data_IF_570720753493
#
_entry.id   IF_570720753493
#
_cell.length_a   1.000
_cell.length_b   1.000
_cell.length_c   1.000
_cell.angle_alpha   90.00
_cell.angle_beta   90.00
_cell.angle_gamma   90.00
#
_symmetry.space_group_name_H-M   'P 1'
#
loop_
_entity.id
_entity.type
_entity.pdbx_description
1 polymer ?
#
# COMPACT_ATOMS: atom_id res chain seq x y z
N UNK A 1 -113.78 91.78 -3.30
CA UNK A 1 -113.84 90.53 -2.72
C UNK A 1 -113.07 90.08 -3.39
N UNK A 2 -113.51 89.83 -4.87
CA UNK A 2 -113.01 88.88 -6.14
C UNK A 2 -111.58 88.65 -5.90
N UNK A 3 -111.06 90.14 -5.92
CA UNK A 3 -109.42 89.52 -6.47
C UNK A 3 -108.63 89.59 -5.33
N UNK A 4 -109.08 89.40 -3.63
CA UNK A 4 -108.28 88.51 -2.65
C UNK A 4 -108.62 87.06 -2.71
N UNK A 5 -109.51 86.58 -3.40
CA UNK A 5 -109.72 85.42 -3.30
C UNK A 5 -108.77 84.80 -4.40
N UNK A 6 -109.00 85.22 -5.77
CA UNK A 6 -108.05 84.64 -6.42
C UNK A 6 -106.26 84.88 -6.03
N UNK A 7 -105.96 85.69 -5.48
CA UNK A 7 -104.82 86.20 -4.88
C UNK A 7 -104.21 84.63 -4.06
N UNK A 8 -105.35 85.12 -3.09
CA UNK A 8 -105.16 83.65 -2.14
C UNK A 8 -104.95 82.05 -2.60
N UNK A 9 -106.07 81.92 -4.01
CA UNK A 9 -105.99 80.71 -4.32
C UNK A 9 -104.80 80.79 -5.07
N UNK A 10 -104.05 81.30 -5.88
CA UNK A 10 -103.00 81.54 -6.66
C UNK A 10 -101.88 80.86 -5.52
N UNK A 11 -101.98 81.92 -4.12
CA UNK A 11 -100.70 81.56 -3.83
C UNK A 11 -100.59 80.27 -2.64
N UNK A 12 -101.74 79.77 -2.59
CA UNK A 12 -102.24 78.36 -2.54
C UNK A 12 -101.67 77.43 -3.36
N UNK A 13 -101.98 77.53 -5.02
CA UNK A 13 -101.45 76.85 -5.35
C UNK A 13 -99.64 76.82 -5.89
N UNK A 14 -99.27 77.59 -5.93
CA UNK A 14 -97.47 77.98 -5.80
C UNK A 14 -96.97 77.27 -4.85
N UNK A 15 -97.71 77.26 -3.51
CA UNK A 15 -97.25 76.57 -2.10
C UNK A 15 -96.99 75.11 -2.82
N UNK A 16 -98.72 74.80 -2.81
CA UNK A 16 -98.57 73.51 -3.44
C UNK A 16 -97.90 73.15 -4.13
N UNK A 17 -97.51 73.15 -5.94
CA UNK A 17 -96.67 72.62 -6.43
C UNK A 17 -95.12 72.96 -6.37
N UNK A 18 -94.81 73.94 -5.27
CA UNK A 18 -93.29 74.07 -4.63
C UNK A 18 -92.88 73.29 -4.07
N UNK A 19 -94.38 72.47 -3.14
CA UNK A 19 -94.42 71.19 -2.30
C UNK A 19 -94.12 70.13 -3.06
N UNK A 20 -94.63 70.21 -4.24
CA UNK A 20 -94.49 68.91 -5.29
C UNK A 20 -93.56 69.11 -6.07
N UNK A 21 -92.13 69.85 -6.23
CA UNK A 21 -91.30 69.88 -6.99
C UNK A 21 -90.27 69.36 -6.45
N UNK A 22 -90.18 69.61 -4.79
CA UNK A 22 -89.38 69.30 -3.67
C UNK A 22 -89.61 67.95 -3.81
N UNK A 23 -90.32 67.38 -3.96
CA UNK A 23 -90.39 65.08 -3.72
C UNK A 23 -89.98 64.74 -5.54
N UNK A 24 -89.06 65.20 -5.57
CA UNK A 24 -87.97 63.84 -6.57
C UNK A 24 -87.40 62.96 -5.90
N UNK A 25 -87.87 61.70 -6.21
CA UNK A 25 -87.15 60.39 -5.81
C UNK A 25 -85.87 59.49 -6.82
N UNK A 26 -84.91 60.01 -6.91
CA UNK A 26 -83.70 59.63 -7.55
C UNK A 26 -83.62 58.25 -7.50
N UNK A 27 -83.74 57.60 -8.85
CA UNK A 27 -83.70 55.87 -8.63
C UNK A 27 -82.04 55.60 -8.92
N UNK A 28 -81.14 54.98 -8.40
CA UNK A 28 -79.83 55.11 -8.32
C UNK A 28 -79.71 53.41 -8.20
N UNK A 29 -79.02 52.80 -9.42
CA UNK A 29 -78.74 51.42 -9.51
C UNK A 29 -77.62 51.06 -8.65
N UNK A 30 -77.49 51.15 -7.55
CA UNK A 30 -76.69 50.32 -6.69
C UNK A 30 -77.14 48.98 -5.79
N UNK A 31 -77.25 48.19 -5.38
CA UNK A 31 -77.58 46.78 -4.97
C UNK A 31 -78.25 46.66 -3.77
N UNK A 32 -78.18 48.31 -3.22
CA UNK A 32 -79.38 48.46 -1.93
C UNK A 32 -79.61 50.19 -1.54
N UNK A 33 -80.76 50.41 -2.15
CA UNK A 33 -81.46 51.75 -2.50
C UNK A 33 -80.93 52.61 -1.19
N UNK A 34 -80.29 53.43 -1.60
CA UNK A 34 -80.05 54.53 -0.61
C UNK A 34 -81.03 55.81 -0.56
N UNK A 35 -82.18 55.44 0.23
CA UNK A 35 -82.88 56.26 0.62
C UNK A 35 -82.64 57.80 1.00
N UNK A 36 -82.38 58.66 0.06
CA UNK A 36 -82.68 60.09 0.30
C UNK A 36 -83.68 60.56 0.28
N UNK A 37 -84.06 60.80 2.07
CA UNK A 37 -85.35 61.32 2.56
C UNK A 37 -85.26 62.74 2.52
N UNK A 38 -85.76 63.42 1.35
CA UNK A 38 -85.53 64.96 1.37
C UNK A 38 -85.86 66.35 2.25
N UNK A 39 -86.29 65.20 3.42
CA UNK A 39 -86.18 65.78 4.85
C UNK A 39 -84.92 66.24 5.43
N UNK A 40 -83.31 65.73 5.32
CA UNK A 40 -82.54 66.12 5.21
C UNK A 40 -82.08 67.36 4.52
N UNK A 41 -82.49 67.56 3.77
CA UNK A 41 -82.37 68.78 3.14
C UNK A 41 -82.77 70.24 3.72
N UNK A 42 -82.22 70.89 5.12
CA UNK A 42 -82.33 71.99 5.42
C UNK A 42 -82.20 72.94 4.24
N UNK A 43 -83.26 73.86 3.96
CA UNK A 43 -82.61 75.22 2.89
C UNK A 43 -83.26 76.01 4.04
N UNK A 44 -82.29 76.71 4.64
CA UNK A 44 -82.28 78.31 5.34
C UNK A 44 -81.75 79.14 4.91
N UNK A 45 -81.97 80.14 4.16
CA UNK A 45 -80.92 80.96 4.01
C UNK A 45 -80.47 81.28 2.48
N UNK A 46 -80.65 80.39 1.43
CA UNK A 46 -79.54 80.62 0.32
C UNK A 46 -79.04 79.16 0.86
N UNK A 47 -78.33 78.63 1.87
CA UNK A 47 -77.36 78.21 2.13
C UNK A 47 -77.88 76.44 2.25
N UNK A 48 -78.02 75.53 1.12
CA UNK A 48 -78.19 73.97 1.55
C UNK A 48 -77.23 73.53 2.55
N UNK A 49 -78.00 72.80 3.79
CA UNK A 49 -77.14 72.06 4.57
C UNK A 49 -77.19 70.46 4.00
N UNK A 50 -76.30 70.35 3.40
CA UNK A 50 -75.68 68.53 2.65
C UNK A 50 -75.26 67.44 3.84
N UNK A 51 -75.11 68.14 5.30
CA UNK A 51 -74.73 67.18 6.13
C UNK A 51 -74.91 66.00 5.92
N UNK A 52 -76.15 65.83 5.92
CA UNK A 52 -77.14 64.39 6.23
C UNK A 52 -76.60 63.76 5.06
N UNK A 53 -76.10 64.16 3.64
CA UNK A 53 -75.66 63.30 2.51
C UNK A 53 -74.35 63.17 3.02
N UNK A 54 -73.73 64.25 3.19
CA UNK A 54 -72.27 64.06 3.25
C UNK A 54 -71.99 62.71 4.25
N UNK A 55 -72.77 62.60 5.18
CA UNK A 55 -72.96 61.78 6.05
C UNK A 55 -73.01 60.85 5.69
N UNK A 56 -74.26 60.28 4.67
CA UNK A 56 -74.33 59.13 4.31
C UNK A 56 -73.73 58.29 3.10
N UNK A 57 -72.86 59.24 2.31
CA UNK A 57 -71.54 59.34 1.54
C UNK A 57 -70.01 58.93 2.15
N UNK A 58 -70.02 59.71 3.38
CA UNK A 58 -68.73 59.35 4.32
C UNK A 58 -69.69 57.80 4.66
N UNK A 59 -70.55 57.37 5.53
CA UNK A 59 -70.58 56.09 5.56
C UNK A 59 -70.36 55.08 4.81
N UNK A 60 -71.18 55.36 3.76
CA UNK A 60 -70.65 54.36 2.25
C UNK A 60 -69.02 53.83 2.23
N UNK A 61 -68.40 55.43 2.11
CA UNK A 61 -67.33 54.91 1.93
C UNK A 61 -66.60 54.50 2.62
N UNK A 62 -66.66 54.75 3.77
CA UNK A 62 -66.30 53.94 4.78
C UNK A 62 -66.38 52.70 4.65
N UNK A 63 -67.44 52.41 5.08
CA UNK A 63 -67.71 50.90 4.94
C UNK A 63 -67.30 49.79 4.10
N UNK A 64 -67.48 50.94 2.84
CA UNK A 64 -66.69 50.40 0.92
C UNK A 64 -65.44 50.02 1.31
N UNK A 65 -64.84 50.80 1.95
CA UNK A 65 -63.30 51.05 2.12
C UNK A 65 -62.92 50.01 3.56
N UNK A 66 -63.96 50.08 4.40
CA UNK A 66 -63.64 49.06 5.33
C UNK A 66 -64.02 47.36 5.08
N UNK A 67 -64.54 47.20 4.10
CA UNK A 67 -65.11 45.99 3.70
C UNK A 67 -64.26 45.33 3.12
N UNK A 68 -63.81 46.14 1.23
CA UNK A 68 -62.75 45.93 0.77
C UNK A 68 -61.04 45.31 1.67
N UNK A 69 -60.76 46.42 2.06
CA UNK A 69 -59.26 46.33 2.66
C UNK A 69 -59.34 44.93 3.70
N UNK A 70 -60.33 44.92 4.57
CA UNK A 70 -60.25 43.90 5.57
C UNK A 70 -60.27 42.58 5.00
N UNK A 71 -61.06 42.60 3.72
CA UNK A 71 -61.76 41.38 2.65
C UNK A 71 -59.97 40.92 2.21
N UNK A 72 -59.30 42.30 1.69
CA UNK A 72 -58.22 41.44 0.79
C UNK A 72 -57.02 41.33 2.02
N UNK A 73 -56.82 42.12 3.23
CA UNK A 73 -56.33 41.65 3.80
C UNK A 73 -56.00 40.19 4.82
N UNK A 74 -57.50 39.48 4.90
CA UNK A 74 -57.65 38.77 5.67
C UNK A 74 -57.64 37.10 4.30
N UNK A 75 -57.56 37.88 3.24
CA UNK A 75 -57.11 36.44 1.78
C UNK A 75 -55.50 36.24 1.96
N UNK A 76 -54.84 37.90 2.16
CA UNK A 76 -53.38 37.50 2.40
C UNK A 76 -53.12 36.68 3.24
N UNK A 77 -53.60 37.38 4.71
CA UNK A 77 -53.50 36.56 5.66
C UNK A 77 -53.67 34.91 5.52
N UNK A 78 -54.80 34.53 4.97
CA UNK A 78 -55.63 33.28 5.00
C UNK A 78 -54.34 32.47 3.99
N UNK A 79 -54.02 32.96 2.95
CA UNK A 79 -52.58 32.59 1.92
C UNK A 79 -51.23 32.29 2.97
N UNK A 80 -50.71 33.07 3.20
CA UNK A 80 -49.95 32.80 3.97
C UNK A 80 -50.02 31.67 5.35
N UNK A 81 -50.90 32.03 6.51
CA UNK A 81 -50.95 31.83 7.94
C UNK A 81 -52.09 30.22 7.18
N UNK A 82 -52.76 30.13 6.10
CA UNK A 82 -53.39 29.26 5.88
C UNK A 82 -55.07 28.73 6.57
N UNK A 83 -55.57 28.58 5.96
CA UNK A 83 -56.96 28.39 6.46
C UNK A 83 -57.08 26.71 7.24
N UNK A 84 -58.09 26.48 8.03
CA UNK A 84 -57.31 25.12 8.75
C UNK A 84 -57.95 24.16 8.18
N UNK A 85 -57.26 23.03 7.71
CA UNK A 85 -57.24 22.22 6.69
C UNK A 85 -56.81 21.93 5.40
N UNK A 86 -55.75 23.49 5.13
CA UNK A 86 -55.13 23.76 3.92
C UNK A 86 -53.61 23.91 4.68
N UNK A 87 -52.69 23.18 3.53
CA UNK A 87 -51.16 23.32 3.52
C UNK A 87 -50.51 24.40 3.68
N UNK A 88 -50.45 25.63 4.73
CA UNK A 88 -49.50 26.93 4.43
C UNK A 88 -48.58 27.15 3.67
N UNK A 89 -47.76 28.23 2.92
CA UNK A 89 -46.69 28.18 3.16
C UNK A 89 -45.08 28.27 4.13
N UNK A 90 -45.85 29.17 5.34
CA UNK A 90 -45.59 28.85 6.60
C UNK A 90 -44.89 27.60 7.38
N UNK A 91 -45.98 26.50 7.38
CA UNK A 91 -45.79 25.44 7.69
C UNK A 91 -45.06 24.22 7.35
N UNK A 92 -45.22 24.73 5.48
CA UNK A 92 -44.34 23.95 4.54
C UNK A 92 -42.69 24.51 5.21
N UNK A 93 -42.37 25.95 5.59
CA UNK A 93 -40.98 26.29 5.78
C UNK A 93 -40.50 25.87 7.00
N UNK A 94 -41.68 26.00 7.78
CA UNK A 94 -41.67 25.21 9.48
C UNK A 94 -40.85 23.86 9.55
N UNK A 95 -41.57 23.18 8.59
CA UNK A 95 -41.17 21.87 8.54
C UNK A 95 -40.13 21.71 8.33
N UNK A 96 -39.66 21.94 7.16
CA UNK A 96 -38.35 22.23 6.33
C UNK A 96 -37.10 22.54 7.31
N UNK A 97 -37.27 23.61 7.52
CA UNK A 97 -36.41 24.31 8.61
C UNK A 97 -36.14 23.53 10.33
N UNK A 98 -37.33 23.09 10.33
CA UNK A 98 -38.02 21.60 11.55
C UNK A 98 -37.31 20.66 11.36
N UNK A 99 -37.32 20.25 10.16
CA UNK A 99 -36.00 18.64 9.60
C UNK A 99 -35.04 19.40 9.64
N UNK A 100 -34.34 20.58 9.12
CA UNK A 100 -33.20 20.59 9.23
C UNK A 100 -32.14 20.80 10.44
N UNK A 101 -32.89 21.28 11.47
CA UNK A 101 -32.55 21.87 13.18
C UNK A 101 -32.95 20.90 13.53
N UNK A 102 -34.68 19.97 13.49
CA UNK A 102 -34.68 19.26 15.00
C UNK A 102 -34.56 17.88 14.29
N UNK A 103 -33.67 17.70 13.16
CA UNK A 103 -32.96 16.06 13.20
C UNK A 103 -31.94 15.88 14.88
N UNK A 104 -31.23 16.92 15.38
CA UNK A 104 -30.42 16.99 16.79
C UNK A 104 -31.07 15.65 17.24
N UNK A 105 -32.66 15.46 17.16
CA UNK A 105 -32.69 13.91 18.37
C UNK A 105 -33.68 12.88 17.29
N UNK A 106 -33.56 12.78 15.82
CA UNK A 106 -33.83 12.01 15.00
C UNK A 106 -33.21 12.55 13.46
N UNK A 107 -32.23 12.37 13.25
CA UNK A 107 -30.91 11.95 12.16
C UNK A 107 -31.05 13.02 11.34
N UNK A 108 -30.71 14.70 11.68
CA UNK A 108 -30.72 15.69 10.61
C UNK A 108 -29.84 15.23 9.51
N UNK A 109 -29.91 15.50 7.98
CA UNK A 109 -29.15 15.37 7.22
C UNK A 109 -27.35 15.69 7.35
N UNK A 110 -27.54 16.67 8.19
CA UNK A 110 -26.15 16.79 8.94
C UNK A 110 -25.26 16.25 9.72
N UNK A 111 -26.35 16.04 10.58
CA UNK A 111 -26.11 14.97 11.90
C UNK A 111 -25.12 13.57 11.06
N UNK A 112 -26.12 13.29 10.25
CA UNK A 112 -25.48 12.18 9.29
C UNK A 112 -24.19 12.40 8.53
N UNK A 113 -24.17 13.60 8.16
CA UNK A 113 -22.65 14.27 7.51
C UNK A 113 -21.65 13.99 8.53
N UNK A 114 -22.00 14.36 9.68
CA UNK A 114 -20.85 15.24 10.62
C UNK A 114 -20.60 13.55 11.07
N UNK A 115 -21.41 12.50 11.65
CA UNK A 115 -21.13 10.98 11.54
C UNK A 115 -20.03 10.07 10.80
N UNK A 116 -20.57 10.87 9.24
CA UNK A 116 -19.27 10.03 7.99
C UNK A 116 -18.00 10.72 8.29
N UNK A 117 -17.88 11.83 8.62
CA UNK A 117 -16.94 12.69 8.70
C UNK A 117 -16.21 12.31 9.84
N UNK A 118 -17.00 11.98 11.04
CA UNK A 118 -16.06 11.74 12.23
C UNK A 118 -15.78 10.04 11.81
N UNK A 119 -16.44 9.24 11.06
CA UNK A 119 -15.87 7.83 10.56
C UNK A 119 -14.01 8.00 10.03
N UNK A 120 -14.66 8.77 8.42
CA UNK A 120 -13.50 9.20 7.71
C UNK A 120 -11.91 10.17 8.58
N UNK A 121 -12.37 10.72 9.65
CA UNK A 121 -11.55 11.11 10.09
C UNK A 121 -10.89 10.08 11.57
N UNK A 122 -11.63 9.27 12.06
CA UNK A 122 -11.28 8.26 12.83
C UNK A 122 -10.15 7.31 11.97
N UNK A 123 -11.17 6.95 10.73
CA UNK A 123 -9.90 5.89 10.05
C UNK A 123 -8.58 6.36 9.63
N UNK A 124 -8.68 7.80 9.04
CA UNK A 124 -7.70 8.46 8.88
C UNK A 124 -6.94 8.51 10.23
N UNK A 125 -7.44 8.90 11.29
CA UNK A 125 -6.09 8.78 12.55
C UNK A 125 -5.87 7.85 13.07
N UNK A 126 -6.39 6.40 12.47
CA UNK A 126 -6.46 5.21 12.94
C UNK A 126 -4.69 4.91 11.88
N UNK A 127 -4.99 5.31 10.60
CA UNK A 127 -4.08 5.48 9.80
C UNK A 127 -2.71 6.16 9.62
N UNK A 128 -2.94 7.27 10.72
CA UNK A 128 -1.67 8.63 10.81
C UNK A 128 -0.89 8.43 11.90
N UNK A 129 -1.76 7.67 13.26
CA UNK A 129 -1.12 6.59 14.73
C UNK A 129 -1.61 7.53 15.54
N UNK A 130 -3.20 7.04 15.72
CA UNK A 130 -3.95 7.32 16.98
C UNK A 130 -2.54 6.81 17.94
N UNK A 131 -2.93 7.38 19.11
CA UNK A 131 -1.89 6.86 20.41
C UNK A 131 -2.21 5.93 21.56
N UNK A 132 -2.75 5.03 20.74
CA UNK A 132 -2.91 2.89 21.51
C UNK A 132 -2.87 2.25 20.19
N UNK A 133 -3.60 2.65 18.83
CA UNK A 133 -3.27 1.66 17.40
C UNK A 133 -1.89 1.35 17.15
N UNK A 134 -1.88 0.76 16.66
CA UNK A 134 -0.52 0.44 15.61
C UNK A 134 -0.63 1.09 14.34
N UNK A 135 0.16 1.56 14.43
CA UNK A 135 -0.51 2.64 12.99
C UNK A 135 0.32 1.19 11.97
N UNK A 136 -0.72 0.63 10.85
CA UNK A 136 -0.42 0.06 9.67
C UNK A 136 0.85 0.11 8.98
N UNK A 137 1.39 1.40 8.68
CA UNK A 137 2.64 2.14 8.26
C UNK A 137 3.68 1.96 9.54
N UNK A 138 3.36 1.75 10.64
CA UNK A 138 4.35 1.98 11.75
C UNK A 138 4.83 -0.13 11.83
N UNK A 139 3.61 -0.75 11.80
CA UNK A 139 3.86 -2.02 11.79
C UNK A 139 4.47 -2.83 10.82
N UNK A 140 4.37 -2.46 9.58
CA UNK A 140 5.40 -2.28 8.03
C UNK A 140 6.29 -2.08 8.51
N UNK A 141 6.80 -0.62 8.86
CA UNK A 141 8.04 -0.63 9.37
C UNK A 141 8.59 -1.20 10.23
N UNK A 142 8.40 -1.84 11.24
CA UNK A 142 8.62 -2.77 12.07
C UNK A 142 9.04 -4.01 11.80
N UNK A 143 7.87 -4.70 10.54
CA UNK A 143 8.37 -5.82 9.92
C UNK A 143 9.27 -5.74 9.29
N UNK A 144 9.40 -4.96 8.55
CA UNK A 144 10.56 -4.42 7.55
C UNK A 144 12.03 -4.19 8.46
N UNK A 145 11.78 -3.52 9.21
CA UNK A 145 13.20 -3.21 10.33
C UNK A 145 13.38 -4.52 11.17
N UNK A 146 12.96 -5.69 11.46
CA UNK A 146 12.39 -6.31 12.12
C UNK A 146 13.57 -7.43 11.06
N UNK A 147 13.16 -8.05 9.91
CA UNK A 147 13.35 -8.56 8.91
C UNK A 147 14.93 -8.35 8.27
N UNK A 148 15.33 -6.85 8.18
CA UNK A 148 16.28 -6.30 7.46
C UNK A 148 17.23 -6.24 8.76
N UNK A 149 16.73 -6.16 9.68
CA UNK A 149 17.93 -5.17 10.90
C UNK A 149 17.84 -6.28 12.20
N UNK A 150 16.68 -7.21 12.57
CA UNK A 150 17.13 -8.00 14.05
C UNK A 150 17.31 -7.42 15.18
N UNK A 151 16.75 -6.24 15.36
CA UNK A 151 17.00 -5.31 16.57
C UNK A 151 16.09 -4.02 16.76
N UNK A 152 15.00 -4.25 17.39
CA UNK A 152 14.90 -3.69 18.21
C UNK A 152 14.53 -4.40 19.77
N UNK A 153 14.67 -5.47 20.10
CA UNK A 153 14.22 -6.24 20.81
C UNK A 153 14.94 -7.76 21.42
N UNK A 154 16.73 -8.35 20.85
CA UNK A 154 16.97 -9.32 21.86
C UNK A 154 16.98 -10.45 20.65
N UNK A 155 15.87 -10.27 19.54
CA UNK A 155 16.05 -11.82 18.87
C UNK A 155 17.07 -11.59 18.02
N UNK A 156 17.24 -13.43 17.29
CA UNK A 156 18.58 -12.94 16.00
C UNK A 156 17.49 -12.61 15.14
N UNK A 157 17.75 -11.83 14.16
CA UNK A 157 17.41 -11.54 12.71
C UNK A 157 17.38 -12.75 11.65
N UNK A 158 15.68 -12.97 11.70
CA UNK A 158 15.50 -14.40 10.53
C UNK A 158 16.78 -14.38 9.17
N UNK A 159 17.32 -13.54 8.67
CA UNK A 159 17.97 -13.42 8.15
C UNK A 159 19.45 -14.04 8.31
N UNK A 160 19.77 -13.90 9.95
CA UNK A 160 21.10 -14.40 10.61
C UNK A 160 21.24 -16.29 9.99
N UNK A 161 20.77 -17.16 9.75
CA UNK A 161 20.90 -18.31 8.94
C UNK A 161 21.39 -18.15 7.96
N UNK A 162 20.94 -17.27 6.91
CA UNK A 162 21.19 -17.12 5.89
C UNK A 162 22.81 -16.44 5.87
N UNK A 163 23.01 -15.37 6.44
CA UNK A 163 24.36 -15.04 6.73
C UNK A 163 25.31 -15.56 7.17
N UNK A 164 25.32 -16.84 8.19
CA UNK A 164 26.17 -17.46 8.67
C UNK A 164 26.51 -18.10 7.39
N UNK A 165 25.60 -19.09 6.43
CA UNK A 165 26.29 -19.92 5.62
C UNK A 165 27.08 -19.44 4.51
N UNK A 166 26.39 -17.64 4.50
CA UNK A 166 27.82 -16.98 3.38
C UNK A 166 28.79 -16.78 4.36
N UNK A 167 28.60 -16.48 5.18
CA UNK A 167 30.44 -16.17 5.97
C UNK A 167 31.09 -17.76 5.83
N UNK A 168 30.24 -18.91 6.29
CA UNK A 168 30.61 -20.28 5.94
C UNK A 168 31.42 -20.31 4.90
N UNK A 169 30.57 -20.21 3.69
CA UNK A 169 30.39 -20.12 2.39
C UNK A 169 32.21 -19.34 2.20
N UNK A 170 32.31 -18.05 2.74
CA UNK A 170 33.64 -17.48 2.35
C UNK A 170 34.40 -17.97 3.11
N UNK A 171 34.57 -18.40 4.19
CA UNK A 171 35.69 -18.99 5.09
C UNK A 171 36.25 -20.13 4.17
N UNK A 172 35.21 -21.13 3.70
CA UNK A 172 35.61 -22.13 2.61
C UNK A 172 36.34 -21.43 1.41
N UNK A 173 35.96 -20.36 1.23
CA UNK A 173 36.81 -19.86 -0.28
C UNK A 173 38.16 -19.59 0.09
N UNK A 174 38.11 -18.64 1.20
CA UNK A 174 39.31 -18.46 1.78
C UNK A 174 40.44 -19.45 1.74
N UNK A 175 39.95 -20.19 2.47
CA UNK A 175 40.39 -21.78 2.40
C UNK A 175 41.30 -22.16 1.53
N UNK A 176 40.34 -22.62 0.59
CA UNK A 176 40.58 -22.73 -0.84
C UNK A 176 42.06 -22.29 -1.56
N UNK A 177 41.84 -20.71 -0.99
CA UNK A 177 43.02 -19.82 -1.36
C UNK A 177 43.90 -20.29 -0.90
N UNK A 178 44.18 -20.78 0.92
CA UNK A 178 45.24 -20.68 1.19
C UNK A 178 46.08 -21.90 1.04
N UNK A 179 44.93 -23.20 0.03
CA UNK A 179 45.13 -24.27 0.20
C UNK A 179 45.67 -24.45 -1.23
N UNK A 180 45.52 -23.61 -2.50
CA UNK A 180 46.33 -23.27 -3.51
C UNK A 180 47.57 -22.91 -3.89
N UNK A 181 48.16 -21.89 -2.90
CA UNK A 181 49.06 -21.39 -2.37
C UNK A 181 50.48 -22.39 -1.73
N UNK A 182 49.33 -23.17 -0.62
CA UNK A 182 49.87 -24.21 -0.04
C UNK A 182 50.62 -25.41 -0.80
N UNK A 183 50.10 -25.65 -1.92
CA UNK A 183 50.33 -26.72 -3.08
C UNK A 183 51.02 -26.71 -3.59
N UNK A 184 50.86 -25.42 -4.03
CA UNK A 184 52.35 -24.75 -5.24
C UNK A 184 53.40 -24.75 -4.42
N UNK A 185 53.41 -23.98 -3.73
CA UNK A 185 54.61 -24.08 -2.59
C UNK A 185 55.23 -25.14 -2.64
N UNK A 186 55.07 -26.04 -2.18
CA UNK A 186 54.87 -27.89 -1.56
C UNK A 186 55.24 -27.97 -2.56
N UNK A 187 54.15 -28.31 -4.15
CA UNK A 187 55.22 -28.90 -5.58
C UNK A 187 56.48 -27.93 -6.27
N UNK A 188 56.61 -26.83 -5.65
CA UNK A 188 57.68 -26.62 -6.14
C UNK A 188 58.95 -26.70 -5.39
N UNK A 189 59.09 -26.80 -4.11
CA UNK A 189 59.59 -27.90 -2.94
C UNK A 189 60.05 -29.10 -3.00
N UNK A 190 59.18 -29.70 -3.61
CA UNK A 190 59.38 -31.22 -3.86
C UNK A 190 60.26 -31.22 -5.30
N UNK A 191 59.62 -30.61 -6.39
CA UNK A 191 60.65 -30.69 -7.81
C UNK A 191 61.73 -30.32 -7.44
N UNK A 192 62.04 -29.03 -7.02
CA UNK A 192 63.40 -28.97 -6.34
C UNK A 192 64.14 -29.66 -5.92
N UNK A 193 63.68 -30.78 -4.63
CA UNK A 193 64.61 -31.40 -3.76
C UNK A 193 64.44 -32.69 -4.96
N UNK A 194 63.53 -32.67 -5.84
CA UNK A 194 63.52 -34.72 -6.18
C UNK A 194 64.44 -33.94 -7.22
N UNK A 195 64.28 -33.49 -8.35
CA UNK A 195 64.79 -33.29 -9.80
C UNK A 195 66.22 -32.58 -9.41
N UNK A 196 66.56 -31.93 -8.03
CA UNK A 196 67.82 -31.48 -8.14
C UNK A 196 69.12 -32.82 -7.40
N UNK A 197 68.31 -33.76 -6.66
CA UNK A 197 68.37 -35.07 -5.91
C UNK A 197 68.76 -35.99 -6.67
N UNK A 198 68.04 -36.43 -7.76
CA UNK A 198 67.82 -37.69 -8.31
C UNK A 198 67.69 -37.73 -9.98
N UNK A 199 69.19 -37.30 -10.30
CA UNK A 199 69.08 -38.01 -11.75
C UNK A 199 69.78 -39.09 -11.98
N UNK A 200 69.26 -40.59 -12.37
CA UNK A 200 68.71 -40.73 -13.65
C UNK A 200 67.45 -41.17 -13.77
N UNK A 201 67.23 -41.45 -15.33
CA UNK A 201 65.79 -41.36 -15.74
C UNK A 201 65.48 -42.94 -15.70
N UNK A 202 64.48 -42.61 -15.33
CA UNK A 202 63.90 -44.01 -15.82
C UNK A 202 62.36 -43.66 -15.68
N UNK A 203 61.63 -44.04 -16.78
CA UNK A 203 60.64 -43.39 -17.76
C UNK A 203 58.92 -43.59 -16.83
N UNK A 204 59.33 -44.26 -15.93
CA UNK A 204 57.66 -44.72 -14.90
C UNK A 204 57.41 -43.80 -13.78
N UNK A 205 57.71 -43.05 -13.05
CA UNK A 205 57.41 -42.48 -12.31
C UNK A 205 57.28 -40.87 -12.46
N UNK A 206 57.68 -40.43 -13.44
CA UNK A 206 57.06 -39.07 -14.45
C UNK A 206 56.03 -39.04 -14.96
N UNK A 207 55.45 -40.22 -15.46
CA UNK A 207 53.91 -40.24 -15.61
C UNK A 207 53.25 -40.65 -14.97
N UNK A 208 53.45 -41.00 -14.29
CA UNK A 208 52.32 -41.39 -12.65
C UNK A 208 51.95 -39.77 -12.24
N UNK A 209 53.21 -39.04 -12.17
CA UNK A 209 53.05 -37.68 -11.37
C UNK A 209 52.35 -36.69 -12.52
N UNK A 210 52.15 -37.34 -13.80
CA UNK A 210 51.35 -35.96 -14.57
C UNK A 210 50.43 -36.63 -14.53
N UNK A 211 50.28 -38.27 -14.82
CA UNK A 211 48.67 -38.37 -14.39
C UNK A 211 47.69 -38.10 -12.71
N UNK A 212 48.92 -38.19 -11.63
CA UNK A 212 48.80 -37.62 -10.64
C UNK A 212 48.30 -36.15 -10.83
N UNK A 213 48.60 -35.27 -11.70
CA UNK A 213 48.63 -33.34 -11.48
C UNK A 213 47.48 -33.55 -12.69
N UNK A 214 46.86 -34.46 -13.50
CA UNK A 214 45.92 -34.04 -14.27
C UNK A 214 44.16 -34.60 -13.41
N UNK A 215 44.18 -35.97 -12.46
CA UNK A 215 43.78 -36.02 -11.53
C UNK A 215 43.21 -35.01 -10.61
N UNK A 216 43.61 -34.60 -10.15
CA UNK A 216 43.98 -33.45 -9.11
C UNK A 216 43.16 -32.20 -10.10
N UNK A 217 43.45 -31.90 -11.16
CA UNK A 217 43.11 -30.65 -11.67
C UNK A 217 41.66 -31.07 -12.23
N UNK A 218 41.42 -32.10 -12.69
CA UNK A 218 40.16 -32.63 -13.15
C UNK A 218 39.10 -32.40 -11.84
N UNK A 219 39.92 -33.43 -10.49
CA UNK A 219 39.07 -33.22 -9.42
C UNK A 219 38.39 -31.72 -8.92
N UNK A 220 39.07 -30.86 -8.92
CA UNK A 220 39.43 -29.31 -8.43
C UNK A 220 37.89 -28.60 -9.78
N UNK A 221 38.11 -29.00 -10.99
CA UNK A 221 37.28 -28.65 -11.58
C UNK A 221 35.87 -29.19 -11.54
N UNK A 222 35.59 -30.14 -11.38
CA UNK A 222 34.49 -31.00 -11.06
C UNK A 222 34.24 -30.79 -9.88
N UNK A 223 34.75 -30.36 -8.50
CA UNK A 223 34.54 -30.32 -7.07
C UNK A 223 34.05 -28.41 -7.15
N UNK A 224 34.26 -27.60 -8.09
CA UNK A 224 33.89 -26.24 -8.47
C UNK A 224 32.68 -26.17 -9.01
N UNK A 225 32.85 -26.88 -10.13
CA UNK A 225 31.35 -26.87 -11.05
C UNK A 225 30.07 -27.42 -10.16
N UNK A 226 30.37 -28.40 -9.11
CA UNK A 226 29.12 -29.01 -8.67
C UNK A 226 29.00 -28.41 -7.41
N UNK A 227 29.84 -27.39 -6.75
CA UNK A 227 30.00 -26.41 -5.92
C UNK A 227 28.88 -25.37 -6.40
N UNK A 228 29.03 -24.93 -7.48
CA UNK A 228 29.00 -23.59 -8.13
C UNK A 228 27.14 -24.36 -8.40
N UNK A 229 26.74 -25.32 -9.17
CA UNK A 229 25.48 -26.24 -9.19
C UNK A 229 24.76 -26.14 -7.66
N UNK A 230 25.57 -26.38 -6.60
CA UNK A 230 24.96 -26.80 -5.14
C UNK A 230 24.14 -25.20 -4.67
N UNK A 231 25.25 -24.08 -5.13
CA UNK A 231 24.71 -22.53 -4.47
C UNK A 231 23.81 -22.51 -5.28
N UNK A 232 23.93 -22.80 -6.52
CA UNK A 232 22.76 -22.25 -7.80
C UNK A 232 21.08 -22.78 -7.31
N UNK A 233 21.24 -24.52 -7.09
CA UNK A 233 19.86 -24.57 -6.61
C UNK A 233 19.44 -24.05 -5.24
N UNK A 234 20.69 -23.82 -4.40
CA UNK A 234 20.22 -22.93 -2.94
C UNK A 234 19.64 -21.76 -3.14
N UNK A 235 20.09 -20.65 -3.49
CA UNK A 235 19.52 -19.48 -4.61
C UNK A 235 18.20 -19.70 -5.50
N UNK A 236 17.62 -20.95 -6.01
CA UNK A 236 16.59 -21.11 -6.61
C UNK A 236 15.91 -21.84 -5.59
N UNK A 237 15.97 -21.70 -4.42
CA UNK A 237 14.80 -22.16 -3.16
C UNK A 237 15.07 -23.84 -3.34
N UNK A 238 15.58 -24.70 -4.23
CA UNK A 238 16.01 -26.14 -4.36
C UNK A 238 16.78 -26.97 -3.43
N UNK A 239 16.50 -27.27 -2.09
CA UNK A 239 17.15 -27.79 -1.45
C UNK A 239 17.64 -29.54 -1.72
N UNK A 240 16.65 -29.91 -2.46
CA UNK A 240 16.61 -31.28 -2.88
C UNK A 240 17.89 -31.47 -3.64
N UNK A 241 17.87 -30.62 -4.81
CA UNK A 241 18.67 -30.43 -6.00
C UNK A 241 19.96 -29.96 -5.08
N UNK A 242 20.11 -28.89 -4.35
CA UNK A 242 21.63 -28.62 -3.34
C UNK A 242 22.19 -29.84 -3.04
N UNK A 243 20.90 -30.76 -1.92
CA UNK A 243 21.69 -31.89 -1.76
C UNK A 243 22.44 -32.73 -2.06
N UNK A 244 21.84 -33.02 -3.49
CA UNK A 244 21.71 -33.86 -4.36
C UNK A 244 23.50 -33.48 -5.23
N UNK A 245 23.34 -32.31 -5.83
CA UNK A 245 24.72 -31.72 -6.19
C UNK A 245 25.97 -31.86 -4.93
N UNK A 246 25.62 -31.74 -3.75
CA UNK A 246 26.72 -31.80 -2.69
C UNK A 246 26.67 -33.46 -2.35
N UNK A 247 25.63 -34.30 -2.70
CA UNK A 247 26.07 -35.95 -2.69
C UNK A 247 27.23 -36.25 -4.02
N UNK A 248 26.82 -35.39 -4.96
CA UNK A 248 27.46 -35.85 -6.20
C UNK A 248 29.54 -35.16 -5.94
N UNK A 249 29.48 -34.32 -5.76
CA UNK A 249 31.07 -33.32 -5.24
C UNK A 249 31.37 -34.90 -4.39
N UNK A 250 31.14 -34.96 -2.91
CA UNK A 250 31.44 -36.20 -2.37
C UNK A 250 32.08 -37.57 -3.30
N UNK A 251 31.07 -37.72 -4.04
CA UNK A 251 31.15 -39.15 -4.94
C UNK A 251 32.30 -38.82 -5.69
N UNK A 252 33.12 -37.53 -6.29
CA UNK A 252 33.90 -36.96 -7.49
C UNK A 252 35.17 -37.54 -6.52
N UNK A 253 34.81 -36.87 -5.02
CA UNK A 253 36.60 -36.57 -4.05
C UNK A 253 36.99 -37.95 -3.98
N UNK A 254 35.36 -39.18 -3.44
CA UNK A 254 35.72 -40.31 -3.01
C UNK A 254 36.54 -41.32 -4.09
N UNK A 255 35.95 -41.34 -5.45
CA UNK A 255 36.41 -41.91 -6.72
C UNK A 255 37.85 -41.16 -6.64
N UNK A 256 38.18 -40.45 -7.23
CA UNK A 256 39.47 -39.00 -7.46
C UNK A 256 40.63 -39.56 -6.67
N UNK A 257 40.36 -39.67 -4.83
CA UNK A 257 40.93 -39.95 -3.73
C UNK A 257 41.06 -41.15 -3.67
N UNK A 258 40.32 -42.44 -4.14
CA UNK A 258 40.52 -43.83 -4.72
C UNK A 258 41.55 -44.38 -5.79
N UNK A 259 41.20 -43.42 -6.53
CA UNK A 259 42.35 -43.64 -8.03
C UNK A 259 43.68 -42.50 -7.51
N UNK A 260 43.68 -41.81 -7.31
CA UNK A 260 44.79 -41.10 -6.83
C UNK A 260 45.91 -41.99 -5.95
N UNK A 261 44.94 -42.81 -4.78
CA UNK A 261 45.82 -43.72 -3.76
C UNK A 261 46.50 -44.64 -4.72
N UNK A 262 45.90 -45.29 -5.20
CA UNK A 262 46.22 -45.98 -6.47
C UNK A 262 47.41 -45.66 -7.11
N UNK A 263 47.69 -44.31 -7.65
CA UNK A 263 49.06 -43.48 -8.74
C UNK A 263 49.83 -43.15 -7.71
N UNK A 264 49.66 -43.04 -6.46
CA UNK A 264 50.72 -42.78 -5.19
C UNK A 264 50.95 -44.54 -4.86
N UNK A 265 50.60 -45.17 -4.80
CA UNK A 265 51.29 -46.89 -4.75
C UNK A 265 51.62 -47.11 -5.61
N UNK A 266 51.59 -46.30 -7.12
CA UNK A 266 52.48 -46.88 -8.07
C UNK A 266 53.83 -45.87 -7.77
N UNK A 267 54.18 -44.71 -7.75
CA UNK A 267 54.89 -43.84 -7.28
C UNK A 267 55.66 -44.36 -6.41
N UNK A 268 55.13 -44.96 -5.29
CA UNK A 268 56.03 -45.54 -4.38
C UNK A 268 56.47 -46.65 -4.54
N UNK A 269 55.83 -47.74 -4.86
CA UNK A 269 56.35 -48.58 -5.56
C UNK A 269 57.80 -48.54 -6.55
N UNK A 270 57.76 -47.36 -7.62
CA UNK A 270 58.36 -47.60 -8.90
C UNK A 270 59.97 -47.02 -7.96
N UNK A 271 59.52 -45.77 -7.18
CA UNK A 271 60.62 -45.51 -6.15
C UNK A 271 61.74 -46.41 -5.44
N UNK A 272 60.28 -47.07 -4.30
CA UNK A 272 61.50 -48.34 -3.92
C UNK A 272 61.83 -49.50 -4.76
N UNK A 273 61.18 -49.58 -5.50
CA UNK A 273 61.86 -50.42 -6.73
C UNK A 273 63.15 -49.90 -7.59
N UNK A 274 63.09 -48.47 -7.72
CA UNK A 274 64.15 -47.80 -8.01
C UNK A 274 65.50 -47.71 -7.09
N UNK A 275 65.09 -46.79 -6.37
CA UNK A 275 65.91 -46.98 -4.39
C UNK A 275 66.78 -48.53 -4.22
N UNK A 276 66.06 -49.59 -4.06
CA UNK A 276 65.95 -50.80 -3.74
C UNK A 276 66.88 -51.37 -5.17
N UNK A 277 66.80 -50.98 -6.40
CA UNK A 277 67.78 -51.61 -7.02
C UNK A 277 68.98 -50.75 -7.21
N UNK A 278 69.00 -49.54 -6.45
CA UNK A 278 70.52 -48.84 -6.60
C UNK A 278 71.31 -49.30 -4.96
N UNK A 279 70.44 -49.84 -4.14
CA UNK A 279 70.73 -50.42 -2.94
C UNK A 279 71.17 -51.57 -3.08
N UNK A 280 70.90 -52.04 -4.35
CA UNK A 280 70.31 -53.80 -4.10
C UNK A 280 70.34 -54.11 -5.50
N UNK A 281 71.61 -54.26 -6.48
CA UNK A 281 71.99 -55.50 -7.22
C UNK A 281 72.13 -56.27 -6.33
N UNK A 282 71.44 -57.50 -6.31
CA UNK A 282 70.54 -58.27 -7.50
C UNK A 282 69.22 -59.26 -6.55
N UNK A 283 68.03 -58.56 -6.83
CA UNK A 283 66.99 -59.38 -7.05
C UNK A 283 66.39 -59.96 -5.63
N UNK A 284 66.12 -59.62 -4.84
CA UNK A 284 66.20 -60.47 -3.34
C UNK A 284 67.50 -60.99 -2.87
N UNK A 285 68.48 -60.43 -3.14
CA UNK A 285 69.65 -61.21 -2.83
C UNK A 285 69.75 -59.40 -1.84
N UNK A 286 70.31 -59.97 -0.73
CA UNK A 286 70.94 -59.10 -0.05
C UNK A 286 72.11 -58.25 -0.63
N UNK A 287 72.42 -56.88 0.21
CA UNK A 287 73.18 -55.94 -0.59
C UNK A 287 75.17 -56.40 -0.20
N UNK A 288 75.12 -57.66 0.53
CA UNK A 288 76.38 -58.14 0.53
C UNK A 288 76.98 -59.40 -0.71
N UNK A 289 75.77 -59.73 -1.36
CA UNK A 289 75.86 -60.42 -2.89
C UNK A 289 76.73 -59.58 -4.04
N UNK A 290 76.58 -58.51 -4.35
CA UNK A 290 76.95 -57.68 -4.82
C UNK A 290 78.42 -57.28 -4.64
N UNK A 291 78.67 -57.42 -3.30
CA UNK A 291 80.09 -56.99 -2.81
C UNK A 291 80.90 -58.45 -3.01
N UNK A 292 80.40 -59.11 -2.49
CA UNK A 292 81.22 -60.44 -3.10
C UNK A 292 80.79 -61.17 -4.27
N UNK A 293 80.07 -60.62 -5.10
CA UNK A 293 80.26 -60.76 -6.51
C UNK A 293 81.52 -59.94 -7.37
N UNK A 294 81.44 -58.91 -6.48
CA UNK A 294 82.85 -58.02 -7.16
C UNK A 294 84.40 -58.39 -6.62
N UNK A 295 84.54 -58.60 -5.06
CA UNK A 295 84.89 -59.23 -4.52
C UNK A 295 85.55 -60.23 -5.40
N UNK A 296 84.75 -61.36 -5.79
CA UNK A 296 84.82 -62.67 -6.40
C UNK A 296 85.56 -62.46 -7.64
N UNK A 297 85.00 -61.78 -8.72
CA UNK A 297 86.01 -61.39 -9.66
C UNK A 297 87.04 -60.81 -9.47
N UNK A 298 87.06 -60.05 -8.67
CA UNK A 298 88.39 -58.98 -8.68
C UNK A 298 89.69 -59.79 -8.21
N UNK A 299 89.14 -61.11 -7.46
CA UNK A 299 90.47 -62.55 -6.84
C UNK A 299 90.46 -63.36 -7.90
N UNK A 300 89.37 -63.58 -9.01
CA UNK A 300 89.46 -64.45 -9.99
C UNK A 300 90.26 -63.73 -11.51
N UNK A 301 90.14 -62.43 -11.29
CA UNK A 301 90.98 -61.67 -12.20
C UNK A 301 92.74 -61.39 -11.84
N UNK A 302 92.32 -61.57 -10.30
CA UNK A 302 94.15 -61.72 -9.55
C UNK A 302 95.05 -62.81 -9.88
N UNK A 303 93.83 -64.17 -9.56
CA UNK A 303 94.31 -65.31 -9.55
C UNK A 303 94.62 -66.01 -11.16
N UNK A 304 93.85 -65.25 -11.94
CA UNK A 304 94.20 -65.67 -13.35
C UNK A 304 95.62 -65.32 -13.81
N UNK A 305 95.46 -63.89 -13.59
CA UNK A 305 97.46 -63.18 -13.69
C UNK A 305 98.29 -64.13 -13.23
N UNK A 306 98.43 -64.97 -12.10
CA UNK A 306 99.20 -65.99 -11.27
C UNK A 306 99.62 -67.24 -12.18
N UNK A 307 98.85 -67.76 -13.12
CA UNK A 307 98.08 -69.13 -13.43
C UNK A 307 98.95 -68.81 -14.88
N UNK A 308 99.21 -68.06 -15.71
CA UNK A 308 99.63 -68.06 -16.87
C UNK A 308 100.95 -67.88 -17.03
N UNK A 309 102.42 -68.97 -16.95
CA UNK A 309 103.67 -68.88 -17.23
C UNK A 309 103.83 -70.23 -18.26
#
# INVERSE_FOLDING_TARGET
MFLLKNLVSSITKVTQDLGNVVSVNPVVNTGSPVNVNVSDINIANGNVSTSGLLSNVLSTVTNTVSHATTGLVSDVVGTVTGTAGSTNPLGTITNVVGGLTGGVTGGSPVGGLTNVIGGVTGAIGGVTGGATGSNPVGTVTDIIGGVTGGVVGGGTSPLAPVVNVVQSGIDVLQGVESLKTSIINTGINTVADTVVGVLPQTEHPVTDIAHLGTLTFETSRDTVNGALETVSHLVGGDIQGATQSATGILGTLVHNGSTATGILTDILGGVTGAIGGVTGGTTGGNPLGTVTDIIGGVTGAIGGVTGGA
#
